data_IF_181434536302
#
_entry.id   IF_181434536302
#
_cell.length_a   1.000
_cell.length_b   1.000
_cell.length_c   1.000
_cell.angle_alpha   90.00
_cell.angle_beta   90.00
_cell.angle_gamma   90.00
#
_symmetry.space_group_name_H-M   'P 1'
#
loop_
_entity.id
_entity.type
_entity.pdbx_description
1 polymer ?
#
# COMPACT_ATOMS: atom_id res chain seq x y z
N UNK A 1 -20.32 -2.16 1.86
CA UNK A 1 -18.79 -1.17 1.33
C UNK A 1 -19.35 0.01 2.09
N UNK A 2 -18.64 0.12 3.30
CA UNK A 2 -18.30 1.43 4.01
C UNK A 2 -17.62 2.35 3.32
N UNK A 3 -18.37 3.31 2.58
CA UNK A 3 -17.68 4.55 1.87
C UNK A 3 -16.94 5.39 2.72
N UNK A 4 -15.81 5.58 3.12
CA UNK A 4 -14.94 6.03 3.95
C UNK A 4 -15.39 7.50 3.08
N UNK A 5 -15.69 8.77 3.83
CA UNK A 5 -15.73 10.46 3.45
C UNK A 5 -14.58 10.90 2.65
N UNK A 6 -13.81 11.44 1.97
CA UNK A 6 -12.42 11.76 1.38
C UNK A 6 -12.28 12.71 2.36
N UNK A 7 -12.94 13.36 3.08
CA UNK A 7 -12.71 13.92 4.61
C UNK A 7 -12.09 13.18 5.36
N UNK A 8 -12.53 12.21 5.53
CA UNK A 8 -11.77 11.27 6.93
C UNK A 8 -10.70 11.00 6.08
N UNK A 9 -10.38 10.66 5.28
CA UNK A 9 -8.97 9.99 4.30
C UNK A 9 -8.11 11.03 4.88
N UNK A 10 -8.34 12.42 4.55
CA UNK A 10 -7.36 13.27 4.22
C UNK A 10 -7.15 13.78 5.56
N UNK A 11 -8.07 13.38 6.64
CA UNK A 11 -8.15 13.95 7.88
C UNK A 11 -7.14 13.28 9.16
N UNK A 12 -6.93 11.90 8.69
CA UNK A 12 -6.48 10.47 8.94
C UNK A 12 -5.03 11.00 8.56
N UNK A 13 -4.47 11.40 7.32
CA UNK A 13 -3.78 11.13 6.55
C UNK A 13 -2.65 12.48 7.21
N UNK A 14 -3.18 13.50 7.51
CA UNK A 14 -2.78 14.58 7.74
C UNK A 14 -2.13 14.72 9.48
N UNK A 15 -3.11 13.82 10.15
CA UNK A 15 -3.17 13.51 11.63
C UNK A 15 -1.71 12.87 11.60
N UNK A 16 -2.17 11.85 10.76
CA UNK A 16 -0.43 10.45 10.47
C UNK A 16 0.99 11.07 10.39
N UNK A 17 0.72 12.41 9.70
CA UNK A 17 1.75 12.94 9.36
C UNK A 17 2.84 13.59 10.24
N UNK A 18 1.39 14.93 11.04
CA UNK A 18 1.84 15.45 11.48
C UNK A 18 2.65 14.68 13.00
N UNK A 19 1.81 13.45 13.48
CA UNK A 19 2.25 12.52 14.75
C UNK A 19 3.58 12.08 14.57
N UNK A 20 4.31 11.34 13.18
CA UNK A 20 5.22 10.90 12.66
C UNK A 20 6.41 12.21 13.07
N UNK A 21 6.06 13.63 12.44
CA UNK A 21 6.95 14.57 12.26
C UNK A 21 7.34 15.09 13.68
N UNK A 22 6.14 14.85 14.83
CA UNK A 22 6.27 15.38 15.96
C UNK A 22 7.43 13.98 16.74
N UNK A 23 7.17 12.91 16.61
CA UNK A 23 7.51 11.75 16.99
C UNK A 23 9.21 11.71 16.82
N UNK A 24 9.27 11.91 15.51
CA UNK A 24 10.66 12.08 15.02
C UNK A 24 11.76 13.46 15.88
N UNK A 25 11.01 14.52 15.88
CA UNK A 25 11.65 15.52 16.51
C UNK A 25 11.51 15.39 17.72
N UNK A 26 10.80 14.65 18.62
CA UNK A 26 10.86 13.95 20.01
C UNK A 26 12.02 12.89 20.24
N UNK A 27 12.45 12.14 19.29
CA UNK A 27 13.25 11.26 19.61
C UNK A 27 14.72 12.15 19.18
N UNK A 28 14.93 13.10 17.85
CA UNK A 28 16.10 13.86 17.89
C UNK A 28 16.80 14.81 18.97
N UNK A 29 15.60 15.49 20.08
CA UNK A 29 15.49 15.77 21.32
C UNK A 29 16.38 15.19 21.98
N UNK A 30 15.81 14.08 22.49
CA UNK A 30 16.28 12.72 23.29
C UNK A 30 17.51 11.79 23.21
N UNK A 31 17.90 11.96 21.96
CA UNK A 31 18.92 11.20 21.21
C UNK A 31 20.25 11.92 21.55
N UNK A 32 21.37 11.71 21.79
CA UNK A 32 22.54 12.07 21.71
C UNK A 32 22.91 12.12 20.40
N UNK A 33 23.18 13.49 19.50
CA UNK A 33 23.21 13.51 17.73
C UNK A 33 23.95 12.56 17.94
N UNK A 34 25.05 12.08 18.28
CA UNK A 34 26.65 11.36 17.90
C UNK A 34 26.28 10.00 17.56
N UNK A 35 25.27 9.59 17.97
CA UNK A 35 24.71 8.23 17.77
C UNK A 35 24.14 7.81 16.30
N UNK A 36 23.20 8.93 16.33
CA UNK A 36 22.24 9.02 14.88
C UNK A 36 23.13 9.27 13.67
N UNK A 37 24.28 9.72 13.70
CA UNK A 37 25.30 9.82 12.06
C UNK A 37 26.26 8.24 12.19
N UNK A 38 26.26 7.28 12.49
CA UNK A 38 27.21 6.59 12.33
C UNK A 38 25.83 6.23 10.91
N UNK A 39 26.85 5.85 9.70
CA UNK A 39 26.27 5.78 8.35
C UNK A 39 25.64 4.51 8.30
N UNK A 40 25.17 3.73 9.14
CA UNK A 40 24.00 2.55 8.83
C UNK A 40 22.36 3.26 8.72
N UNK A 41 22.03 4.66 9.96
CA UNK A 41 20.83 5.10 10.42
C UNK A 41 20.40 5.35 9.10
N UNK A 42 20.61 6.03 8.24
CA UNK A 42 20.18 6.71 7.12
C UNK A 42 19.26 5.17 6.20
N UNK A 43 20.21 4.17 6.00
CA UNK A 43 20.21 3.16 5.18
C UNK A 43 18.44 2.16 6.31
N UNK A 44 18.75 2.15 7.49
CA UNK A 44 17.44 1.61 8.14
C UNK A 44 16.74 2.28 8.26
N UNK A 45 16.18 4.17 7.84
CA UNK A 45 15.28 4.70 7.91
C UNK A 45 14.60 4.28 6.43
N UNK A 46 15.26 5.06 5.85
CA UNK A 46 15.28 4.11 4.04
C UNK A 46 14.34 3.20 3.55
N UNK A 47 15.07 2.26 4.10
CA UNK A 47 14.34 0.04 4.47
C UNK A 47 12.78 0.53 4.55
N UNK A 48 12.09 1.51 5.11
CA UNK A 48 10.64 1.51 5.99
C UNK A 48 10.28 1.77 4.64
N UNK A 49 10.24 2.53 3.54
CA UNK A 49 9.64 2.98 2.32
C UNK A 49 9.61 1.46 1.33
N UNK A 50 10.62 0.64 1.44
CA UNK A 50 10.83 -0.45 0.79
C UNK A 50 9.34 -1.67 1.00
N UNK A 51 9.04 -1.55 2.29
CA UNK A 51 8.28 -2.83 2.52
C UNK A 51 6.40 -2.30 1.85
N UNK A 52 6.43 -0.80 2.02
CA UNK A 52 5.32 -0.69 1.21
C UNK A 52 4.99 -1.22 -0.25
N UNK A 53 6.07 -0.75 -0.74
CA UNK A 53 6.37 -0.75 -2.11
C UNK A 53 6.25 -2.34 -3.19
N UNK A 54 7.36 -3.55 -1.74
CA UNK A 54 6.47 -4.97 -1.99
C UNK A 54 5.35 -5.57 -1.72
N UNK A 55 4.64 -4.87 -0.89
CA UNK A 55 3.17 -4.44 -0.74
C UNK A 55 2.39 -4.38 -2.14
N UNK A 56 2.44 -3.32 -2.58
CA UNK A 56 2.11 -2.50 -3.58
C UNK A 56 2.14 -3.47 -4.94
N UNK A 57 3.02 -4.17 -5.14
CA UNK A 57 3.70 -5.01 -6.35
C UNK A 57 3.05 -6.23 -6.13
N UNK A 58 3.23 -6.76 -4.60
CA UNK A 58 2.18 -7.90 -4.84
C UNK A 58 0.92 -8.17 -4.88
N UNK A 59 0.47 -6.45 -4.33
CA UNK A 59 -1.12 -6.22 -4.70
C UNK A 59 -1.37 -6.51 -6.39
N UNK A 60 -0.30 -5.75 -7.64
CA UNK A 60 -0.84 -6.00 -8.57
C UNK A 60 -0.31 -7.51 -9.33
N UNK A 61 0.52 -7.92 -8.94
CA UNK A 61 0.44 -9.07 -9.11
C UNK A 61 -0.86 -10.07 -9.20
N UNK A 62 -1.21 -10.05 -7.73
CA UNK A 62 -2.57 -10.63 -7.70
C UNK A 62 -3.73 -10.05 -8.46
N UNK A 63 -3.53 -8.81 -8.98
CA UNK A 63 -4.40 -8.16 -10.17
C UNK A 63 -4.28 -8.84 -11.08
N UNK A 64 -3.23 -8.93 -11.17
CA UNK A 64 -2.98 -9.52 -12.86
C UNK A 64 -3.56 -11.15 -12.83
N UNK A 65 -3.55 -11.85 -11.70
CA UNK A 65 -3.85 -13.35 -11.66
C UNK A 65 -5.49 -12.87 -12.07
N UNK A 66 -5.79 -12.06 -10.83
CA UNK A 66 -7.42 -12.14 -11.15
C UNK A 66 -8.30 -12.15 -12.78
N UNK A 67 -7.23 -11.43 -13.47
CA UNK A 67 -7.45 -10.80 -14.94
C UNK A 67 -6.97 -12.24 -16.17
N UNK A 68 -6.21 -12.80 -15.93
CA UNK A 68 -6.40 -13.62 -16.57
C UNK A 68 -7.42 -15.10 -16.51
N UNK A 69 -8.13 -15.41 -14.89
CA UNK A 69 -9.25 -16.07 -14.27
C UNK A 69 -10.39 -15.77 -15.31
N UNK A 70 -10.56 -14.78 -15.81
CA UNK A 70 -11.68 -14.03 -16.46
C UNK A 70 -12.92 -14.65 -17.63
N UNK A 71 -11.56 -15.70 -18.37
CA UNK A 71 -12.63 -16.55 -19.11
C UNK A 71 -13.91 -16.87 -18.89
N UNK A 72 -14.31 -17.19 -17.69
CA UNK A 72 -15.01 -18.26 -17.28
C UNK A 72 -16.07 -17.33 -16.54
N UNK A 73 -15.96 -16.02 -16.60
CA UNK A 73 -17.39 -15.02 -15.94
C UNK A 73 -18.06 -14.86 -17.39
N UNK A 74 -19.31 -14.58 -16.45
CA UNK A 74 -20.44 -13.60 -17.36
C UNK A 74 -20.02 -12.17 -17.89
N UNK A 75 -20.02 -12.08 -19.43
CA UNK A 75 -19.64 -10.40 -20.15
C UNK A 75 -19.79 -9.50 -19.13
N UNK A 76 -21.39 -9.43 -18.49
CA UNK A 76 -21.30 -8.03 -17.55
C UNK A 76 -20.70 -8.20 -16.12
N UNK A 77 -20.12 -9.33 -15.73
CA UNK A 77 -19.48 -9.24 -14.54
C UNK A 77 -17.92 -8.68 -14.66
N UNK A 78 -17.26 -9.57 -16.06
CA UNK A 78 -16.03 -8.86 -16.47
C UNK A 78 -16.07 -7.48 -16.61
N UNK A 79 -17.23 -6.84 -17.07
CA UNK A 79 -16.79 -5.42 -17.05
C UNK A 79 -17.18 -4.98 -16.49
N UNK A 80 -17.81 -5.11 -15.26
CA UNK A 80 -17.53 -4.40 -13.55
C UNK A 80 -16.29 -4.69 -12.45
N UNK A 81 -15.86 -5.77 -12.67
CA UNK A 81 -14.60 -6.49 -12.80
C UNK A 81 -13.27 -5.60 -13.29
N UNK A 82 -13.50 -5.19 -14.15
CA UNK A 82 -12.21 -4.62 -15.39
C UNK A 82 -12.59 -2.80 -14.54
N UNK A 83 -13.84 -2.48 -14.74
CA UNK A 83 -14.13 -0.86 -14.33
C UNK A 83 -13.42 -0.71 -12.57
N UNK A 84 -13.60 -1.67 -11.69
CA UNK A 84 -13.38 -1.77 -10.15
C UNK A 84 -11.73 -1.94 -10.36
N UNK A 85 -11.34 -2.94 -11.18
CA UNK A 85 -9.66 -3.17 -11.04
C UNK A 85 -8.77 -1.93 -11.34
N UNK A 86 -9.54 -1.18 -12.85
CA UNK A 86 -8.57 0.18 -13.06
C UNK A 86 -8.41 1.02 -12.48
N UNK A 87 -9.69 1.53 -11.54
CA UNK A 87 -9.54 2.21 -10.27
C UNK A 87 -8.75 2.23 -9.42
N UNK A 88 -9.24 0.61 -8.90
CA UNK A 88 -7.66 0.59 -7.91
C UNK A 88 -6.38 0.42 -8.11
N UNK A 89 -5.87 0.04 -9.41
CA UNK A 89 -4.89 -0.29 -10.28
C UNK A 89 -4.11 1.58 -10.58
N UNK A 90 -4.87 2.27 -10.47
CA UNK A 90 -4.44 3.81 -10.54
C UNK A 90 -4.29 4.56 -8.61
N UNK A 91 -4.86 4.10 -8.09
CA UNK A 91 -4.39 4.26 -6.36
C UNK A 91 -3.03 3.39 -6.53
N UNK A 92 -2.83 2.09 -6.62
CA UNK A 92 -2.12 1.40 -5.87
C UNK A 92 -0.54 2.16 -7.01
N UNK A 93 -0.83 2.45 -8.16
CA UNK A 93 0.37 3.06 -8.67
C UNK A 93 0.77 4.66 -8.46
N UNK A 94 0.04 5.37 -8.08
CA UNK A 94 -0.02 6.26 -7.35
C UNK A 94 0.75 6.22 -5.77
N UNK A 95 0.02 4.95 -4.82
CA UNK A 95 0.88 5.18 -3.90
C UNK A 95 2.26 4.68 -3.67
N UNK A 96 2.36 3.52 -5.27
CA UNK A 96 3.95 3.15 -5.68
C UNK A 96 4.63 4.39 -5.69
N UNK A 97 4.32 5.54 -6.65
CA UNK A 97 5.19 6.48 -6.96
C UNK A 97 5.37 7.45 -6.10
N UNK A 98 4.41 7.56 -4.98
CA UNK A 98 4.55 7.99 -3.89
C UNK A 98 5.97 7.45 -2.53
N UNK A 99 5.76 6.32 -2.40
CA UNK A 99 6.74 5.75 -1.91
C UNK A 99 8.38 5.59 -2.68
N UNK A 100 8.49 5.45 -4.07
CA UNK A 100 9.65 6.02 -4.43
C UNK A 100 9.87 7.10 -4.33
N UNK A 101 8.97 8.33 -4.41
CA UNK A 101 9.95 9.26 -4.03
C UNK A 101 9.58 9.10 -3.02
N UNK A 102 9.68 9.36 -1.85
CA UNK A 102 9.35 8.99 -0.54
C UNK A 102 10.74 8.68 -0.24
N UNK A 103 11.41 7.77 -0.44
CA UNK A 103 12.84 6.94 -0.26
C UNK A 103 13.69 7.62 -1.30
N UNK A 104 13.81 8.41 -2.23
CA UNK A 104 14.62 8.73 -2.58
C UNK A 104 15.00 10.55 -2.03
N UNK A 105 13.86 10.93 -1.70
CA UNK A 105 13.49 12.19 -1.28
C UNK A 105 14.63 12.37 0.01
N UNK A 106 14.09 10.80 0.74
CA UNK A 106 14.69 10.76 2.24
C UNK A 106 16.37 10.51 2.15
N UNK A 107 16.68 10.13 1.05
CA UNK A 107 18.47 9.59 0.90
C UNK A 107 18.84 10.87 0.43
N UNK A 108 18.41 11.61 -0.64
CA UNK A 108 18.86 13.22 -0.90
C UNK A 108 18.87 14.18 0.21
N UNK A 109 17.71 13.77 1.22
CA UNK A 109 17.80 14.76 2.97
C UNK A 109 18.81 14.29 3.58
N UNK A 110 19.43 13.10 3.49
CA UNK A 110 20.20 12.36 4.66
C UNK A 110 22.06 12.71 3.69
N UNK A 111 21.83 12.48 2.25
CA UNK A 111 22.87 13.17 1.69
C UNK A 111 23.47 14.86 1.90
N UNK A 112 22.70 15.86 2.05
CA UNK A 112 22.76 17.08 2.13
C UNK A 112 22.82 17.29 3.40
N UNK A 113 22.43 16.51 4.10
CA UNK A 113 22.64 16.92 5.74
C UNK A 113 23.99 16.15 6.34
N UNK A 114 24.90 15.44 5.53
CA UNK A 114 26.36 15.34 5.99
C UNK A 114 27.00 16.54 5.85
N UNK A 115 26.73 17.49 5.91
CA UNK A 115 28.03 18.44 5.54
C UNK A 115 27.15 19.67 6.70
N UNK A 116 26.70 19.61 7.80
CA UNK A 116 26.72 20.39 8.80
C UNK A 116 25.46 20.16 9.95
N UNK A 117 25.91 19.98 11.10
CA UNK A 117 24.96 19.54 12.13
C UNK A 117 23.85 20.52 12.71
N UNK A 118 24.14 21.44 12.58
CA UNK A 118 23.26 22.53 13.06
C UNK A 118 21.72 23.03 12.00
N UNK A 119 22.09 21.79 11.10
CA UNK A 119 20.95 22.07 10.04
C UNK A 119 20.13 20.59 9.87
N UNK A 120 20.27 19.61 10.63
CA UNK A 120 19.78 18.40 10.73
C UNK A 120 18.31 18.59 10.65
N UNK A 121 17.65 19.35 12.20
CA UNK A 121 16.58 19.15 12.58
C UNK A 121 15.51 19.27 11.59
N UNK A 122 15.29 20.60 10.73
CA UNK A 122 14.52 19.74 9.61
C UNK A 122 14.32 19.08 9.11
N UNK A 123 15.46 18.39 7.90
CA UNK A 123 15.75 17.39 7.18
C UNK A 123 14.36 16.12 7.93
N UNK A 124 14.89 15.93 9.24
CA UNK A 124 14.31 14.66 9.94
C UNK A 124 12.93 14.83 10.61
N UNK A 125 12.59 15.44 10.55
CA UNK A 125 11.51 16.26 11.10
C UNK A 125 10.58 16.29 10.02
N UNK A 126 10.84 16.37 8.40
CA UNK A 126 10.11 16.18 7.22
C UNK A 126 10.11 14.40 6.82
N UNK A 127 11.31 13.91 7.00
CA UNK A 127 11.63 12.28 6.97
C UNK A 127 10.25 12.17 7.96
N UNK A 128 10.27 12.25 9.31
CA UNK A 128 9.92 12.00 9.78
C UNK A 128 8.03 11.74 9.77
N UNK A 129 7.57 12.94 9.15
CA UNK A 129 6.20 13.10 8.20
C UNK A 129 6.38 12.20 7.49
N UNK A 130 7.02 12.02 6.36
CA UNK A 130 7.09 10.97 5.50
C UNK A 130 6.48 9.71 5.72
N UNK A 131 7.21 9.05 7.18
CA UNK A 131 7.02 8.17 7.80
C UNK A 131 5.87 7.77 8.31
N UNK A 132 5.11 8.78 8.81
CA UNK A 132 3.85 8.82 9.20
C UNK A 132 2.77 8.43 8.26
N UNK A 133 2.91 9.20 7.67
CA UNK A 133 1.69 9.28 5.86
C UNK A 133 2.17 8.07 5.54
N UNK A 134 3.08 7.17 5.51
CA UNK A 134 3.69 5.78 4.95
C UNK A 134 3.00 4.70 5.93
N UNK A 135 3.08 4.81 7.48
CA UNK A 135 2.68 4.12 7.86
C UNK A 135 0.87 3.87 7.52
N UNK A 136 0.18 5.07 7.70
CA UNK A 136 -1.14 5.26 7.31
C UNK A 136 -1.92 4.94 5.82
N UNK A 137 -1.04 4.93 5.12
CA UNK A 137 -1.25 4.26 3.92
C UNK A 137 -1.03 2.77 3.60
N UNK A 138 -0.39 1.85 4.74
CA UNK A 138 0.06 0.73 4.52
C UNK A 138 -0.93 -0.07 5.23
N UNK A 139 -1.77 0.80 6.03
CA UNK A 139 -3.20 0.39 6.80
C UNK A 139 -4.40 0.49 5.44
N UNK A 140 -4.49 1.74 4.83
CA UNK A 140 -5.20 1.35 3.68
C UNK A 140 -4.75 0.27 2.51
N UNK A 141 -3.63 0.02 1.94
CA UNK A 141 -3.29 -1.00 1.44
C UNK A 141 -3.49 -2.31 1.85
N UNK A 142 -3.12 -2.75 2.84
CA UNK A 142 -4.00 -3.99 3.83
C UNK A 142 -5.40 -4.14 3.64
N UNK A 143 -6.33 -3.44 3.63
CA UNK A 143 -7.81 -3.21 3.83
C UNK A 143 -8.34 -3.34 2.22
N UNK A 144 -7.59 -2.82 0.91
CA UNK A 144 -7.51 -2.81 -0.26
C UNK A 144 -6.96 -4.40 -0.59
N UNK A 145 -6.07 -5.01 -0.03
CA UNK A 145 -5.95 -6.74 -0.54
C UNK A 145 -6.56 -7.21 0.45
N UNK A 146 -7.00 -7.12 1.56
CA UNK A 146 -8.55 -8.10 1.96
C UNK A 146 -9.71 -8.20 1.43
N UNK A 147 -9.99 -6.88 0.47
CA UNK A 147 -11.01 -6.77 0.00
C UNK A 147 -11.04 -7.65 -1.36
N UNK A 148 -9.90 -7.44 -1.87
CA UNK A 148 -9.62 -8.36 -3.81
C UNK A 148 -9.68 -9.79 -2.88
N UNK A 149 -8.81 -9.93 -1.96
CA UNK A 149 -9.15 -11.13 -1.24
C UNK A 149 -9.84 -12.18 -1.54
N UNK A 150 -11.10 -11.33 -0.93
CA UNK A 150 -12.69 -11.58 -0.27
C UNK A 150 -13.27 -12.02 -1.73
N UNK A 151 -13.28 -10.68 -3.05
CA UNK A 151 -13.65 -11.00 -4.19
C UNK A 151 -13.16 -11.99 -5.06
N UNK A 152 -11.81 -12.43 -4.77
CA UNK A 152 -10.90 -13.88 -5.19
C UNK A 152 -11.72 -15.20 -4.78
N UNK A 153 -12.40 -14.83 -3.60
CA UNK A 153 -12.96 -16.02 -2.72
C UNK A 153 -13.92 -16.49 -3.18
N UNK A 154 -15.02 -15.32 -3.74
CA UNK A 154 -16.49 -15.42 -4.03
C UNK A 154 -16.47 -15.62 -5.45
N UNK A 155 -15.38 -15.17 -6.67
CA UNK A 155 -15.54 -16.03 -7.57
C UNK A 155 -14.77 -17.25 -7.58
N UNK A 156 -13.77 -17.48 -7.20
CA UNK A 156 -13.79 -19.25 -7.11
C UNK A 156 -14.82 -20.24 -6.24
N UNK A 157 -15.71 -19.66 -5.36
CA UNK A 157 -16.67 -20.28 -4.91
C UNK A 157 -17.92 -20.61 -5.89
N UNK A 158 -18.28 -19.19 -6.49
CA UNK A 158 -19.02 -19.68 -7.51
C UNK A 158 -18.66 -20.63 -8.73
N UNK A 159 -17.17 -20.84 -9.12
CA UNK A 159 -16.97 -21.60 -9.89
C UNK A 159 -17.14 -23.08 -9.77
N UNK A 160 -16.80 -23.21 -8.44
CA UNK A 160 -16.87 -24.39 -7.61
C UNK A 160 -18.14 -24.69 -7.56
N UNK A 161 -19.54 -23.90 -7.20
CA UNK A 161 -20.63 -24.42 -7.56
C UNK A 161 -21.24 -24.57 -8.86
N UNK A 162 -20.59 -23.90 -9.73
CA UNK A 162 -20.95 -24.79 -11.30
C UNK A 162 -21.00 -25.83 -11.95
N UNK A 163 -19.53 -25.29 -11.53
CA UNK A 163 -18.86 -27.07 -11.63
C UNK A 163 -19.51 -28.43 -11.09
N UNK A 164 -20.08 -27.96 -9.77
CA UNK A 164 -20.72 -28.91 -9.07
C UNK A 164 -21.93 -29.29 -10.08
N UNK A 165 -22.92 -27.96 -10.21
CA UNK A 165 -23.81 -28.70 -10.66
C UNK A 165 -24.00 -28.66 -12.35
N UNK A 166 -23.05 -28.76 -12.84
CA UNK A 166 -22.74 -29.32 -14.26
C UNK A 166 -22.37 -30.87 -14.31
N UNK A 167 -21.98 -31.49 -13.12
CA UNK A 167 -21.01 -32.80 -12.64
C UNK A 167 -22.33 -33.43 -12.45
N UNK A 168 -23.63 -32.83 -11.52
CA UNK A 168 -24.99 -32.93 -11.15
C UNK A 168 -25.51 -33.25 -12.39
N UNK A 169 -25.72 -32.32 -13.19
CA UNK A 169 -26.39 -32.83 -14.72
C UNK A 169 -26.18 -33.77 -15.41
N UNK A 170 -24.76 -33.77 -14.96
CA UNK A 170 -24.03 -34.72 -16.17
C UNK A 170 -24.57 -36.46 -15.52
N UNK A 171 -24.93 -36.48 -14.29
CA UNK A 171 -24.63 -37.84 -13.79
C UNK A 171 -26.24 -38.18 -13.71
N UNK A 172 -27.06 -37.14 -13.47
CA UNK A 172 -28.57 -37.24 -13.81
C UNK A 172 -29.14 -37.22 -15.11
N UNK A 173 -28.33 -36.98 -15.75
CA UNK A 173 -29.09 -36.54 -17.33
C UNK A 173 -28.80 -37.59 -18.59
N UNK A 174 -27.94 -38.78 -17.83
CA UNK A 174 -28.28 -39.78 -18.93
C UNK A 174 -28.90 -41.43 -18.48
N UNK A 175 -30.08 -40.78 -17.93
CA UNK A 175 -31.60 -41.75 -17.72
C UNK A 175 -32.47 -41.02 -18.62
#
# INVERSE_FOLDING_TARGET
MQKYSPISLFLGACLSTIFGALAFYALIMNLSTNSLFEAKAPWAISSIFLLPITLCIQLLISQWSLKSEQDDLKKSEVRRLRALLEQKNKHIYFCLAFYVFSFTATMLLFSLVSQSISTFKYPITIVGGLVGLTLYSICWIIHEKKEISDFKAAISDRKRQYENQKRRKERFGND
#
